data_IF_105361913700
#
_entry.id   IF_105361913700
#
_cell.length_a   1.000
_cell.length_b   1.000
_cell.length_c   1.000
_cell.angle_alpha   90.00
_cell.angle_beta   90.00
_cell.angle_gamma   90.00
#
_symmetry.space_group_name_H-M   'P 1'
#
loop_
_entity.id
_entity.type
_entity.pdbx_description
1 polymer ?
#
# COMPACT_ATOMS: atom_id res chain seq x y z
N UNK A 1 13.81 10.93 15.80
CA UNK A 1 14.95 11.62 16.04
C UNK A 1 15.65 10.55 16.96
N UNK A 2 15.31 10.82 18.13
CA UNK A 2 16.30 10.04 19.32
C UNK A 2 16.82 8.37 19.16
N UNK A 3 15.99 7.71 18.67
CA UNK A 3 16.42 6.29 18.39
C UNK A 3 17.57 6.25 17.65
N UNK A 4 17.86 7.03 16.81
CA UNK A 4 18.91 7.20 15.43
C UNK A 4 19.91 7.62 16.40
N UNK A 5 19.60 8.87 17.52
CA UNK A 5 20.93 9.38 18.14
C UNK A 5 21.29 7.76 19.00
N UNK A 6 20.70 7.08 19.54
CA UNK A 6 20.93 6.10 20.36
C UNK A 6 21.47 4.84 19.78
N UNK A 7 21.18 4.66 18.30
CA UNK A 7 22.08 3.64 17.06
C UNK A 7 23.26 4.31 16.97
N UNK A 8 23.48 5.34 16.92
CA UNK A 8 24.59 5.73 16.35
C UNK A 8 25.64 5.47 17.39
N UNK A 9 25.23 5.48 19.19
CA UNK A 9 26.10 5.70 20.07
C UNK A 9 26.47 4.02 20.61
N UNK A 10 25.56 3.31 20.29
CA UNK A 10 25.53 1.86 20.43
C UNK A 10 27.15 1.37 19.18
N UNK A 11 26.24 1.70 17.72
CA UNK A 11 27.42 1.43 16.70
C UNK A 11 28.65 1.80 17.10
N UNK A 12 28.70 3.10 17.56
CA UNK A 12 30.25 3.59 17.86
C UNK A 12 30.81 2.98 18.88
N UNK A 13 30.36 2.70 20.15
CA UNK A 13 31.01 1.87 21.41
C UNK A 13 31.21 0.31 20.82
N UNK A 14 30.36 -0.02 19.56
CA UNK A 14 30.27 -1.39 19.26
C UNK A 14 32.09 -1.46 18.06
N UNK A 15 31.96 -0.32 17.56
CA UNK A 15 33.54 -0.53 16.77
C UNK A 15 34.75 -0.14 17.69
N UNK A 16 34.10 0.75 18.23
CA UNK A 16 35.36 0.87 19.09
C UNK A 16 35.84 -0.05 20.37
N UNK A 17 35.01 -0.95 20.37
CA UNK A 17 35.12 -2.09 21.27
C UNK A 17 34.72 -1.76 22.65
N UNK A 18 33.91 -0.72 22.80
CA UNK A 18 33.51 -0.12 24.13
C UNK A 18 32.34 -0.82 24.54
N UNK A 19 31.79 -1.30 25.55
CA UNK A 19 30.73 -1.74 26.10
C UNK A 19 29.87 -0.20 26.28
N UNK A 20 28.76 -0.69 26.04
CA UNK A 20 27.68 0.33 25.69
C UNK A 20 26.21 -0.26 26.55
N UNK A 21 25.96 0.21 27.59
CA UNK A 21 24.31 -0.77 28.68
C UNK A 21 23.78 -0.27 28.13
N UNK A 22 23.58 -0.02 26.93
CA UNK A 22 21.86 0.10 26.37
C UNK A 22 21.59 -0.83 25.06
N UNK A 23 22.83 -1.31 24.64
CA UNK A 23 23.14 -2.17 23.98
C UNK A 23 22.39 -3.78 24.06
N UNK A 24 21.73 -3.95 25.21
CA UNK A 24 21.07 -5.09 25.75
C UNK A 24 19.29 -4.48 25.19
N UNK A 25 19.34 -3.41 26.22
CA UNK A 25 17.53 -3.14 25.67
C UNK A 25 17.63 -2.80 24.38
N UNK A 26 18.59 -2.39 23.10
CA UNK A 26 17.80 -2.05 21.72
C UNK A 26 18.74 -3.51 20.87
N UNK A 27 19.08 -4.48 21.88
CA UNK A 27 19.26 -5.92 20.85
C UNK A 27 18.30 -5.82 19.92
N UNK A 28 18.64 -6.41 18.69
CA UNK A 28 17.87 -6.69 17.74
C UNK A 28 16.87 -8.22 17.99
N UNK A 29 17.64 -8.83 18.63
CA UNK A 29 17.47 -10.38 18.44
C UNK A 29 16.71 -10.19 19.60
N UNK A 30 16.71 -9.36 20.62
CA UNK A 30 15.90 -9.56 22.13
C UNK A 30 14.26 -10.36 22.20
N UNK A 31 14.12 -11.33 22.08
CA UNK A 31 12.65 -12.11 22.39
C UNK A 31 11.93 -11.44 23.70
N UNK A 32 10.89 -10.86 23.06
CA UNK A 32 9.87 -10.96 24.75
C UNK A 32 8.99 -11.64 24.62
N UNK A 33 8.24 -12.82 25.41
CA UNK A 33 7.21 -13.40 24.77
C UNK A 33 5.98 -12.80 25.13
N UNK A 34 5.55 -11.64 25.79
CA UNK A 34 4.60 -10.65 25.73
C UNK A 34 4.25 -9.82 23.97
N UNK A 35 5.38 -9.67 23.52
CA UNK A 35 5.48 -9.20 22.19
C UNK A 35 4.83 -10.00 20.81
N UNK A 36 4.61 -11.48 21.21
CA UNK A 36 4.38 -12.74 20.33
C UNK A 36 3.23 -12.41 20.02
N UNK A 37 2.26 -12.23 20.75
CA UNK A 37 0.68 -12.04 20.69
C UNK A 37 0.31 -10.69 19.50
N UNK A 38 0.74 -8.99 20.05
CA UNK A 38 0.96 -8.48 19.24
C UNK A 38 1.38 -8.71 17.45
N UNK A 39 2.68 -9.26 18.09
CA UNK A 39 3.53 -9.69 16.43
C UNK A 39 1.98 -10.61 15.26
N UNK A 40 1.97 -11.64 16.02
CA UNK A 40 1.00 -12.15 15.47
C UNK A 40 -0.55 -11.74 15.29
N UNK A 41 -0.92 -11.14 15.78
CA UNK A 41 -1.96 -10.22 15.59
C UNK A 41 -1.98 -9.37 14.64
N UNK A 42 -1.08 -8.90 14.30
CA UNK A 42 -0.38 -7.71 13.53
C UNK A 42 -0.71 -8.20 12.20
N UNK A 43 0.06 -9.46 11.93
CA UNK A 43 0.54 -10.28 11.05
C UNK A 43 -0.08 -10.83 10.27
N UNK A 44 -0.76 -11.93 11.10
CA UNK A 44 -2.79 -11.87 10.78
C UNK A 44 -3.68 -11.25 10.12
N UNK A 45 -3.81 -9.80 11.05
CA UNK A 45 -3.89 -9.00 9.93
C UNK A 45 -4.16 -8.41 8.66
N UNK A 46 -2.38 -8.39 8.30
CA UNK A 46 -2.28 -8.48 7.21
C UNK A 46 -2.13 -9.32 6.10
N UNK A 47 -2.23 -10.98 6.40
CA UNK A 47 -2.20 -11.85 5.80
C UNK A 47 -4.13 -11.84 5.41
N UNK A 48 -4.87 -11.53 6.41
CA UNK A 48 -6.46 -11.43 6.22
C UNK A 48 -6.64 -10.38 5.08
N UNK A 49 -6.35 -9.64 5.34
CA UNK A 49 -6.66 -8.29 4.24
C UNK A 49 -5.93 -8.69 3.02
N UNK A 50 -4.63 -8.89 3.04
CA UNK A 50 -4.27 -9.61 1.32
C UNK A 50 -5.01 -10.73 1.07
N UNK A 51 -5.22 -11.45 1.85
CA UNK A 51 -5.78 -12.73 1.03
C UNK A 51 -7.79 -12.34 0.76
N UNK A 52 -8.08 -11.76 1.56
CA UNK A 52 -9.83 -10.73 1.27
C UNK A 52 -9.91 -10.17 0.16
N UNK A 53 -8.92 -8.93 -0.18
CA UNK A 53 -8.60 -8.75 -1.07
C UNK A 53 -8.94 -9.21 -2.68
N UNK A 54 -7.60 -10.22 -2.61
CA UNK A 54 -7.28 -11.07 -3.70
C UNK A 54 -8.69 -11.95 -4.20
N UNK A 55 -9.20 -13.06 -3.00
CA UNK A 55 -9.82 -13.68 -3.31
C UNK A 55 -11.02 -13.60 -2.90
N UNK A 56 -11.34 -13.12 -1.94
CA UNK A 56 -13.05 -13.02 -1.48
C UNK A 56 -13.70 -11.68 -2.09
N UNK A 57 -13.02 -10.45 -2.21
CA UNK A 57 -13.63 -9.52 -2.89
C UNK A 57 -14.13 -8.99 -3.90
N UNK A 58 -15.59 -10.02 -4.48
CA UNK A 58 -15.79 -9.51 -5.40
C UNK A 58 -16.17 -7.71 -5.60
N UNK A 59 -15.59 -7.24 -6.53
CA UNK A 59 -15.53 -6.17 -7.19
C UNK A 59 -16.73 -5.74 -8.11
N UNK A 60 -17.47 -4.64 -7.85
CA UNK A 60 -18.46 -4.51 -8.64
C UNK A 60 -18.08 -4.47 -10.31
N UNK A 61 -18.62 -4.99 -11.11
CA UNK A 61 -18.32 -4.22 -12.54
C UNK A 61 -18.45 -2.74 -13.00
N UNK A 62 -17.74 -2.75 -13.78
CA UNK A 62 -18.01 -1.58 -14.19
C UNK A 62 -18.94 -1.19 -15.23
N UNK A 63 -19.08 -1.94 -15.84
CA UNK A 63 -20.70 -1.85 -16.74
C UNK A 63 -21.68 -0.81 -16.16
N UNK A 64 -22.03 -0.07 -16.68
CA UNK A 64 -23.32 0.78 -16.26
C UNK A 64 -23.23 1.74 -15.64
N UNK A 65 -21.34 1.63 -14.85
CA UNK A 65 -21.38 2.51 -13.64
C UNK A 65 -20.90 3.69 -14.07
N UNK A 66 -21.78 4.77 -13.61
CA UNK A 66 -20.84 6.35 -13.63
C UNK A 66 -20.37 6.76 -12.53
N UNK A 67 -18.40 6.41 -13.21
CA UNK A 67 -17.61 7.46 -11.88
C UNK A 67 -18.00 8.98 -11.80
N UNK A 68 -18.48 9.45 -10.46
CA UNK A 68 -18.49 10.79 -10.63
C UNK A 68 -16.93 11.56 -10.84
N UNK A 69 -16.72 12.97 -11.20
CA UNK A 69 -15.24 13.58 -11.35
C UNK A 69 -14.85 13.38 -9.97
N UNK A 70 -13.52 13.32 -9.44
CA UNK A 70 -12.68 12.88 -8.56
C UNK A 70 -13.10 11.50 -7.55
N UNK A 71 -13.93 11.02 -8.22
CA UNK A 71 -14.41 9.19 -7.16
C UNK A 71 -13.38 8.59 -7.95
N UNK A 72 -13.44 7.20 -7.77
CA UNK A 72 -12.50 6.35 -8.03
C UNK A 72 -12.48 5.18 -7.44
N UNK A 73 -12.63 3.70 -7.83
CA UNK A 73 -12.78 2.86 -7.21
C UNK A 73 -11.98 1.34 -7.31
N UNK A 74 -11.98 0.20 -7.20
CA UNK A 74 -11.08 -0.99 -7.89
C UNK A 74 -12.37 -2.00 -8.54
N UNK A 75 -13.00 -2.18 -10.08
CA UNK A 75 -13.98 -2.47 -10.37
C UNK A 75 -13.30 -3.79 -11.16
N UNK A 76 -14.04 -5.13 -11.67
CA UNK A 76 -13.85 -6.52 -12.05
C UNK A 76 -14.60 -6.21 -13.79
N UNK A 77 -12.90 -6.38 -14.37
CA UNK A 77 -12.89 -5.74 -15.58
C UNK A 77 -13.49 -7.63 -16.49
N UNK A 78 -13.96 -8.63 -16.92
CA UNK A 78 -14.20 -9.78 -17.49
C UNK A 78 -13.16 -10.86 -16.74
N UNK A 79 -11.86 -10.54 -17.23
CA UNK A 79 -11.50 -12.09 -16.06
C UNK A 79 -9.93 -11.44 -15.64
N UNK A 80 -9.89 -9.63 -14.93
CA UNK A 80 -9.13 -9.20 -14.65
C UNK A 80 -9.45 -8.05 -13.39
N UNK A 81 -8.95 -7.30 -12.88
CA UNK A 81 -9.53 -6.01 -12.26
C UNK A 81 -8.51 -5.11 -12.55
N UNK A 82 -9.36 -3.81 -12.61
CA UNK A 82 -8.74 -2.28 -12.95
C UNK A 82 -9.34 -1.54 -11.40
N UNK A 83 -8.26 -0.56 -11.05
CA UNK A 83 -8.64 0.59 -9.92
C UNK A 83 -9.00 1.68 -11.48
N UNK A 84 -10.02 2.30 -11.25
CA UNK A 84 -10.61 3.30 -12.69
C UNK A 84 -10.72 4.38 -11.40
N UNK A 85 -10.54 6.36 -11.73
CA UNK A 85 -10.78 6.98 -11.46
C UNK A 85 -11.08 7.89 -12.29
N UNK A 86 -12.01 8.99 -12.42
CA UNK A 86 -12.70 10.16 -13.02
C UNK A 86 -11.71 11.46 -12.41
N UNK A 87 -11.10 12.20 -13.30
CA UNK A 87 -10.78 13.42 -13.04
C UNK A 87 -11.95 14.48 -12.69
N UNK A 88 -11.22 15.66 -12.81
CA UNK A 88 -12.26 16.83 -12.42
C UNK A 88 -12.42 17.49 -13.97
N UNK A 89 -11.65 16.97 -15.23
CA UNK A 89 -11.82 17.03 -16.47
C UNK A 89 -12.59 15.87 -17.16
N UNK A 90 -13.12 14.84 -16.58
CA UNK A 90 -13.72 14.29 -16.81
C UNK A 90 -13.06 12.89 -17.49
N UNK A 91 -11.87 12.80 -17.90
CA UNK A 91 -11.22 11.67 -18.20
C UNK A 91 -10.99 10.61 -17.03
N UNK A 92 -11.20 9.62 -17.62
CA UNK A 92 -10.90 8.55 -17.17
C UNK A 92 -9.42 7.51 -16.93
N UNK A 93 -9.10 7.66 -16.31
CA UNK A 93 -7.66 6.84 -15.48
C UNK A 93 -8.12 5.70 -15.25
N UNK A 94 -7.26 4.40 -15.97
CA UNK A 94 -7.08 3.10 -15.53
C UNK A 94 -5.56 2.27 -15.04
N UNK A 95 -5.85 1.85 -13.97
CA UNK A 95 -4.36 1.21 -13.67
C UNK A 95 -4.42 -0.05 -13.19
N UNK A 96 -3.21 -0.65 -12.90
CA UNK A 96 -3.58 -2.17 -12.03
C UNK A 96 -3.83 -1.71 -10.94
N UNK A 97 -4.58 -2.37 -9.93
CA UNK A 97 -4.99 -2.03 -8.68
C UNK A 97 -4.20 -2.98 -7.67
N UNK A 98 -2.58 -3.42 -8.04
CA UNK A 98 -1.90 -4.29 -7.61
C UNK A 98 -0.45 -3.40 -7.22
N UNK A 99 -0.23 -2.84 -5.89
CA UNK A 99 0.85 -2.16 -5.57
C UNK A 99 1.93 -2.75 -5.75
N UNK A 100 2.71 -1.83 -6.56
CA UNK A 100 4.35 -2.62 -6.82
C UNK A 100 5.36 -2.64 -5.93
N UNK A 101 4.78 -2.90 -4.65
CA UNK A 101 5.91 -2.83 -3.38
C UNK A 101 5.63 -4.27 -2.71
N UNK A 102 4.58 -4.66 -2.83
CA UNK A 102 4.53 -6.40 -2.24
C UNK A 102 3.08 -6.23 -2.74
N UNK A 103 2.15 -6.16 -3.94
CA UNK A 103 1.58 -6.93 -4.18
C UNK A 103 -0.32 -6.77 -3.49
N UNK A 104 -0.20 -5.71 -2.68
CA UNK A 104 -1.12 -5.62 -2.45
C UNK A 104 -2.58 -4.95 -2.68
N UNK A 105 -3.65 -4.82 -2.81
CA UNK A 105 -4.77 -4.02 -3.52
C UNK A 105 -4.38 -2.78 -3.28
N UNK A 106 -4.35 -1.72 -3.87
CA UNK A 106 -4.88 -0.27 -3.72
C UNK A 106 -6.23 -0.08 -3.39
N UNK A 107 -6.71 1.68 -2.81
CA UNK A 107 -8.02 1.62 -2.10
C UNK A 107 -7.69 3.05 -3.32
N UNK A 108 -8.90 3.25 -3.66
CA UNK A 108 -8.72 4.96 -3.96
C UNK A 108 -9.40 5.80 -2.81
N UNK A 109 -8.38 6.33 -2.79
CA UNK A 109 -9.07 7.76 -1.53
C UNK A 109 -9.54 8.99 -2.14
N UNK A 110 -10.82 9.40 -2.04
CA UNK A 110 -11.75 10.81 -2.71
C UNK A 110 -11.43 12.25 -2.31
N UNK A 111 -10.52 12.01 -0.79
CA UNK A 111 -9.53 12.99 -0.45
C UNK A 111 -8.83 13.82 -1.13
N UNK A 112 -7.87 12.86 -1.17
CA UNK A 112 -6.69 13.08 -1.76
C UNK A 112 -6.70 13.00 -3.18
N UNK A 113 -7.33 12.06 -3.64
CA UNK A 113 -7.66 11.65 -5.01
C UNK A 113 -6.39 10.89 -5.29
N UNK A 114 -6.06 9.85 -4.76
CA UNK A 114 -4.89 9.03 -4.68
C UNK A 114 -5.16 7.66 -4.37
N UNK A 115 -4.13 6.58 -4.99
CA UNK A 115 -4.74 5.23 -4.85
C UNK A 115 -3.67 5.19 -3.53
N UNK A 116 -3.90 5.00 -2.74
CA UNK A 116 -3.17 4.37 -1.09
C UNK A 116 -3.01 3.35 -0.93
N UNK A 117 -1.83 2.43 -0.62
CA UNK A 117 -1.62 0.67 -0.10
C UNK A 117 -2.03 0.69 1.16
N UNK A 118 -3.47 -0.07 1.20
CA UNK A 118 -3.57 -0.02 3.25
C UNK A 118 -2.63 -0.83 4.27
N UNK A 119 -1.58 -1.34 3.14
CA UNK A 119 -0.51 -2.32 3.62
C UNK A 119 0.49 -1.61 4.00
N UNK A 120 1.17 -0.71 3.67
CA UNK A 120 2.40 0.06 3.83
C UNK A 120 2.54 1.27 3.25
N UNK A 121 1.65 2.01 3.24
CA UNK A 121 1.35 3.49 2.90
C UNK A 121 2.01 3.79 1.66
N UNK A 122 1.89 2.83 0.40
CA UNK A 122 2.44 3.80 -0.90
C UNK A 122 1.00 4.33 -1.34
N UNK A 123 1.74 5.50 -1.95
CA UNK A 123 0.57 6.31 -3.00
C UNK A 123 0.79 6.60 -3.94
N UNK A 124 -0.21 6.45 -5.24
CA UNK A 124 0.36 6.87 -6.42
C UNK A 124 -1.09 7.86 -6.46
N UNK A 125 -0.24 8.86 -7.64
CA UNK A 125 -2.03 9.69 -8.50
C UNK A 125 -3.11 9.16 -8.82
N UNK A 126 -3.75 9.54 -9.64
CA UNK A 126 -4.72 9.07 -10.62
C UNK A 126 -4.25 8.31 -12.19
N UNK A 127 -2.98 8.71 -12.16
CA UNK A 127 -2.47 8.03 -13.66
C UNK A 127 -1.24 7.15 -13.12
N UNK A 128 -1.63 6.47 -11.91
CA UNK A 128 -0.53 5.68 -10.92
C UNK A 128 0.89 5.28 -10.92
N UNK A 129 1.14 7.19 -11.48
CA UNK A 129 2.63 7.23 -10.62
C UNK A 129 2.54 7.01 -9.36
N UNK A 130 3.86 6.89 -8.57
CA UNK A 130 4.50 7.20 -7.09
C UNK A 130 4.47 8.70 -6.96
N UNK A 131 3.58 9.02 -5.42
CA UNK A 131 3.63 10.30 -5.06
C UNK A 131 4.57 9.53 -3.50
N UNK A 132 4.34 8.59 -2.97
CA UNK A 132 4.46 8.13 -1.69
C UNK A 132 5.28 7.12 -1.84
N UNK A 133 6.27 6.83 -0.64
CA UNK A 133 7.28 5.54 -0.69
C UNK A 133 6.30 4.57 0.21
N UNK A 134 6.69 3.21 0.04
CA UNK A 134 7.97 2.40 -0.36
C UNK A 134 7.93 1.77 -1.50
N UNK A 135 6.77 2.07 -2.47
CA UNK A 135 6.65 1.76 -4.02
C UNK A 135 7.50 2.44 -4.23
N UNK A 136 8.44 1.96 -5.61
CA UNK A 136 9.24 2.50 -6.33
C UNK A 136 9.00 2.46 -7.79
N UNK A 137 8.17 1.63 -7.85
CA UNK A 137 7.87 1.78 -9.52
C UNK A 137 6.15 2.03 -9.33
N UNK A 138 5.92 2.80 -10.42
CA UNK A 138 4.34 3.09 -10.99
C UNK A 138 3.37 2.01 -11.20
N UNK A 139 2.68 2.29 -10.58
CA UNK A 139 1.03 1.23 -11.19
C UNK A 139 1.01 1.34 -12.70
N UNK A 140 1.34 0.10 -13.01
CA UNK A 140 0.25 -0.42 -14.95
C UNK A 140 -0.33 0.43 -14.92
N UNK A 141 -0.44 1.20 -16.15
CA UNK A 141 -1.84 0.85 -16.87
C UNK A 141 -2.98 0.32 -17.70
N UNK A 142 -3.86 0.27 -17.32
CA UNK A 142 -4.65 -0.75 -18.65
C UNK A 142 -5.39 0.40 -19.47
N UNK A 143 -5.98 -0.33 -20.45
CA UNK A 143 -6.51 0.24 -21.67
C UNK A 143 -8.25 -0.67 -21.30
N UNK A 144 -8.99 0.75 -20.58
CA UNK A 144 -10.54 0.96 -20.80
C UNK A 144 -11.45 0.31 -22.16
N UNK A 145 -11.28 -0.41 -22.74
CA UNK A 145 -10.98 -0.93 -24.14
C UNK A 145 -12.71 -1.83 -23.65
N UNK A 146 -13.94 -1.31 -24.43
CA UNK A 146 -15.23 -1.83 -24.08
C UNK A 146 -16.09 -0.89 -22.82
N UNK A 147 -15.59 0.29 -22.71
CA UNK A 147 -16.77 0.99 -22.37
C UNK A 147 -17.72 1.89 -23.48
N UNK A 148 -19.00 1.15 -23.56
CA UNK A 148 -19.61 2.31 -24.39
C UNK A 148 -19.73 3.60 -24.31
N UNK A 149 -19.36 4.41 -24.72
CA UNK A 149 -19.27 5.87 -24.69
C UNK A 149 -20.82 5.88 -25.33
N UNK A 150 -22.00 6.66 -24.19
CA UNK A 150 -22.97 7.45 -24.53
C UNK A 150 -22.06 9.29 -24.87
#
# INVERSE_FOLDING_TARGET
MTHGMIAAMIITDDILGRRNDWSALYNPFRFKPSSAYSFFEQNLHVAKTFVRERIVSSHEKLEGRRIAPGQGGVFSLDHDKAGVARDHDGVLHAVSPVCTHMGCMVTWNNAEESWDCPCHGSRFDSDGKVIHAPAKKDLEKKSLKDTPSE
#
